data_IF_380346939235
#
_entry.id   IF_380346939235
#
_cell.length_a   1.000
_cell.length_b   1.000
_cell.length_c   1.000
_cell.angle_alpha   90.00
_cell.angle_beta   90.00
_cell.angle_gamma   90.00
#
_symmetry.space_group_name_H-M   'P 1'
#
loop_
_entity.id
_entity.type
_entity.pdbx_description
1 polymer ?
#
# COMPACT_ATOMS: atom_id res chain seq x y z
N UNK A 1 31.17 -6.50 9.36
CA UNK A 1 31.42 -5.17 9.63
C UNK A 1 31.85 -4.73 10.96
N UNK A 2 32.82 -4.11 11.20
CA UNK A 2 33.36 -3.32 12.60
C UNK A 2 32.85 -1.95 13.64
N UNK A 3 31.70 -1.38 12.75
CA UNK A 3 31.17 -0.55 13.53
C UNK A 3 29.74 -0.99 13.49
N UNK A 4 29.51 -1.28 14.69
CA UNK A 4 27.46 -1.55 15.15
C UNK A 4 26.68 -0.87 14.51
N UNK A 5 27.32 0.74 14.30
CA UNK A 5 26.13 1.70 14.05
C UNK A 5 25.84 1.42 12.81
N UNK A 6 26.56 1.29 11.90
CA UNK A 6 26.63 0.80 10.25
C UNK A 6 26.25 -0.65 10.36
N UNK A 7 26.21 -1.68 10.85
CA UNK A 7 25.69 -2.89 11.22
C UNK A 7 23.92 -2.79 11.30
N UNK A 8 23.66 -2.14 11.83
CA UNK A 8 22.31 -2.04 12.37
C UNK A 8 21.58 -1.11 11.50
N UNK A 9 22.11 -0.38 10.61
CA UNK A 9 21.38 0.47 9.35
C UNK A 9 21.41 -0.61 8.47
N UNK A 10 22.80 -1.21 8.06
CA UNK A 10 22.03 -2.17 6.97
C UNK A 10 21.09 -3.57 7.61
N UNK A 11 20.85 -4.03 7.96
CA UNK A 11 19.89 -4.88 8.64
C UNK A 11 18.60 -4.60 8.73
N UNK A 12 18.65 -2.49 8.97
CA UNK A 12 17.14 -1.93 8.97
C UNK A 12 17.00 -2.11 7.14
N UNK A 13 17.93 -1.55 6.42
CA UNK A 13 18.02 -1.44 5.11
C UNK A 13 17.42 -3.04 4.25
N UNK A 14 18.08 -3.86 4.98
CA UNK A 14 17.90 -5.30 4.20
C UNK A 14 16.57 -5.45 4.58
N UNK A 15 15.57 -5.00 5.47
CA UNK A 15 14.62 -5.47 6.24
C UNK A 15 13.63 -4.93 5.38
N UNK A 16 13.72 -3.14 4.98
CA UNK A 16 12.80 -2.11 4.58
C UNK A 16 12.98 -2.21 3.34
N UNK A 17 13.95 -2.44 2.35
CA UNK A 17 13.91 -2.33 1.15
C UNK A 17 13.63 -3.25 0.11
N UNK A 18 13.27 -4.52 0.65
CA UNK A 18 12.50 -5.37 -0.49
C UNK A 18 11.21 -4.84 -0.40
N UNK A 19 10.44 -4.34 0.68
CA UNK A 19 8.97 -3.52 0.95
C UNK A 19 8.79 -2.58 -0.30
N UNK A 20 9.78 -1.58 -0.55
CA UNK A 20 10.14 -0.47 -1.64
C UNK A 20 10.06 -1.33 -2.85
N UNK A 21 11.16 -2.06 -3.23
CA UNK A 21 11.33 -2.79 -4.15
C UNK A 21 10.14 -3.06 -4.91
N UNK A 22 9.05 -4.05 -4.16
CA UNK A 22 8.04 -4.65 -4.37
C UNK A 22 6.79 -3.71 -4.85
N UNK A 23 6.84 -2.73 -4.01
CA UNK A 23 6.26 -1.44 -4.23
C UNK A 23 6.20 -0.61 -5.86
N UNK A 24 7.69 -0.57 -6.45
CA UNK A 24 7.60 -0.27 -7.78
C UNK A 24 7.89 -1.45 -8.46
N UNK A 25 8.01 -2.54 -8.44
CA UNK A 25 7.44 -3.32 -9.80
C UNK A 25 6.29 -3.72 -9.96
N UNK A 26 5.25 -3.05 -9.16
CA UNK A 26 3.47 -2.35 -9.61
C UNK A 26 3.89 -1.67 -10.72
N UNK A 27 4.62 -0.95 -10.80
CA UNK A 27 4.84 0.45 -11.59
C UNK A 27 5.78 -0.04 -12.58
N UNK A 28 6.43 -1.31 -12.42
CA UNK A 28 7.59 -1.68 -13.80
C UNK A 28 6.59 -2.79 -14.05
N UNK A 29 6.00 -3.24 -13.86
CA UNK A 29 5.10 -4.24 -14.45
C UNK A 29 4.64 -4.16 -16.04
N UNK A 30 4.70 -5.50 -16.96
CA UNK A 30 4.08 -4.69 -18.48
C UNK A 30 2.47 -5.59 -17.75
N UNK A 31 2.35 -5.95 -16.98
CA UNK A 31 1.12 -6.65 -16.89
C UNK A 31 0.29 -5.49 -16.53
N UNK A 32 -1.06 -5.17 -16.62
CA UNK A 32 -1.99 -4.28 -16.13
C UNK A 32 -2.39 -5.11 -14.78
N UNK A 33 -1.51 -3.91 -14.25
CA UNK A 33 -1.50 -3.73 -13.28
C UNK A 33 -2.60 -2.63 -12.21
N UNK A 34 -3.59 -2.17 -13.23
CA UNK A 34 -3.83 -0.57 -12.10
C UNK A 34 -4.98 -0.92 -11.75
N UNK A 35 -6.03 -2.48 -11.76
CA UNK A 35 -6.77 -2.65 -11.44
C UNK A 35 -6.43 -2.56 -9.92
N UNK A 36 -5.48 -3.33 -9.31
CA UNK A 36 -4.60 -3.54 -8.12
C UNK A 36 -3.48 -2.15 -7.37
N UNK A 37 -3.33 -1.44 -8.04
CA UNK A 37 -2.15 -0.77 -7.96
C UNK A 37 -2.91 0.26 -6.41
N UNK A 38 -3.75 0.83 -7.08
CA UNK A 38 -4.33 1.36 -5.84
C UNK A 38 -4.88 0.49 -3.87
N UNK A 39 -4.81 -0.57 -3.91
CA UNK A 39 -4.78 -1.33 -2.72
C UNK A 39 -3.68 -1.56 -2.60
N UNK A 40 -2.81 -1.88 -2.98
CA UNK A 40 -1.09 -2.22 -3.08
C UNK A 40 -0.25 -1.12 -2.51
N UNK A 41 -0.58 0.28 -3.01
CA UNK A 41 0.02 1.27 -2.27
C UNK A 41 -0.94 1.85 -1.62
N UNK A 42 -2.20 1.47 -1.34
CA UNK A 42 -2.89 1.99 0.15
C UNK A 42 -2.26 1.06 1.20
N UNK A 43 -2.36 0.21 1.09
CA UNK A 43 -1.47 -1.02 2.01
C UNK A 43 -0.39 -1.05 2.29
N UNK A 44 0.72 -0.64 1.75
CA UNK A 44 2.45 -0.10 1.60
C UNK A 44 2.08 0.80 2.09
N UNK A 45 1.85 1.80 2.25
CA UNK A 45 1.83 3.18 2.75
C UNK A 45 1.22 3.11 3.88
N UNK A 46 0.24 2.62 4.62
CA UNK A 46 -0.37 2.22 5.77
C UNK A 46 0.91 1.57 6.67
N UNK A 47 1.29 0.08 5.78
CA UNK A 47 2.57 -0.48 6.69
C UNK A 47 3.17 0.39 7.00
N UNK A 48 4.42 1.14 6.34
CA UNK A 48 5.08 1.97 6.68
C UNK A 48 4.86 3.37 7.66
N UNK A 49 3.58 3.74 7.69
CA UNK A 49 3.17 4.84 8.35
C UNK A 49 3.05 3.76 9.62
N UNK A 50 2.78 2.94 10.43
CA UNK A 50 2.35 1.79 11.14
C UNK A 50 3.59 1.66 11.98
N UNK A 51 5.10 1.78 11.15
CA UNK A 51 6.01 1.73 11.83
C UNK A 51 6.46 3.13 12.68
N UNK A 52 6.34 4.04 12.59
CA UNK A 52 6.36 5.27 13.43
C UNK A 52 5.72 6.48 13.80
N UNK A 53 4.35 6.38 13.25
CA UNK A 53 3.22 6.95 13.95
C UNK A 53 2.49 6.17 14.31
N UNK A 54 1.36 6.88 15.20
CA UNK A 54 0.08 6.04 16.24
C UNK A 54 -0.92 5.37 15.34
N UNK A 55 -1.24 4.02 15.85
CA UNK A 55 -1.82 3.51 14.84
C UNK A 55 -3.63 3.69 14.94
N UNK A 56 -3.82 4.13 16.09
CA UNK A 56 -4.87 4.98 15.66
C UNK A 56 -5.20 6.24 14.88
N UNK A 57 -4.12 6.58 14.61
CA UNK A 57 -4.16 8.31 13.88
C UNK A 57 -4.28 7.67 12.15
N UNK A 58 -3.47 7.28 12.20
CA UNK A 58 -3.21 6.07 10.78
C UNK A 58 -4.13 5.03 10.41
N UNK A 59 -4.75 4.50 10.70
CA UNK A 59 -6.15 4.10 10.73
C UNK A 59 -7.71 5.07 10.42
N UNK A 60 -7.53 5.88 10.98
CA UNK A 60 -8.59 6.70 11.22
C UNK A 60 -8.89 7.57 10.41
N UNK A 61 -7.49 8.23 9.84
CA UNK A 61 -7.31 9.37 9.05
C UNK A 61 -7.36 8.80 7.78
N UNK A 62 -8.51 9.02 6.40
CA UNK A 62 -7.82 9.25 4.88
C UNK A 62 -6.35 9.71 4.92
N UNK A 63 -5.75 8.40 3.85
CA UNK A 63 -4.24 8.73 3.96
C UNK A 63 -4.14 10.20 3.21
N UNK A 64 -4.52 10.67 1.98
CA UNK A 64 -3.97 12.01 1.77
C UNK A 64 -3.95 12.92 2.60
N UNK A 65 -4.70 12.49 4.11
CA UNK A 65 -4.47 14.33 5.20
C UNK A 65 -3.38 13.75 5.68
N UNK A 66 -3.00 12.73 5.84
CA UNK A 66 -1.87 12.17 6.84
C UNK A 66 -0.97 13.30 6.48
N UNK A 67 0.21 13.80 7.25
CA UNK A 67 1.12 14.24 7.48
C UNK A 67 2.32 13.44 7.76
N UNK A 68 3.02 12.70 7.11
CA UNK A 68 4.22 11.91 7.64
C UNK A 68 5.10 12.36 8.35
N UNK A 69 5.49 13.73 7.92
CA UNK A 69 6.28 14.77 9.17
C UNK A 69 5.90 15.31 10.32
N UNK A 70 4.77 15.04 10.29
CA UNK A 70 4.07 15.47 11.80
C UNK A 70 4.36 14.69 13.11
N UNK A 71 5.34 15.24 13.96
CA UNK A 71 6.27 14.70 14.87
C UNK A 71 5.32 14.08 16.25
N UNK A 72 3.81 15.26 16.09
CA UNK A 72 3.29 14.79 17.20
C UNK A 72 2.27 13.93 17.05
N UNK A 73 2.46 12.85 16.07
CA UNK A 73 1.57 12.09 15.47
C UNK A 73 2.67 10.83 16.00
N UNK A 74 3.40 10.51 16.34
CA UNK A 74 5.01 9.52 15.93
C UNK A 74 4.53 8.79 17.58
N UNK A 75 5.15 7.50 17.43
CA UNK A 75 5.01 6.73 18.81
C UNK A 75 6.57 7.26 18.82
N UNK A 76 6.96 6.77 20.64
CA UNK A 76 8.05 6.77 21.06
C UNK A 76 9.17 5.90 20.17
N UNK A 77 10.56 6.33 20.03
CA UNK A 77 11.45 5.82 19.38
C UNK A 77 11.80 4.13 19.56
N UNK A 78 11.82 4.00 20.96
CA UNK A 78 11.64 2.70 21.43
C UNK A 78 10.29 1.67 21.54
N UNK A 79 9.31 2.07 20.57
CA UNK A 79 8.44 1.12 20.40
C UNK A 79 8.25 0.85 18.54
N UNK A 80 9.03 1.22 18.02
CA UNK A 80 9.34 1.22 16.61
C UNK A 80 9.77 0.02 16.08
N UNK A 81 9.14 -0.53 15.43
CA UNK A 81 8.96 -1.94 14.73
C UNK A 81 10.07 -1.80 13.09
N UNK A 82 11.24 -2.43 13.27
CA UNK A 82 12.37 -2.16 12.36
C UNK A 82 12.74 -3.59 11.91
N UNK A 83 11.90 -4.53 11.73
CA UNK A 83 12.40 -5.89 11.63
C UNK A 83 13.14 -6.83 12.52
N UNK A 84 12.69 -8.12 12.41
CA UNK A 84 13.54 -9.05 13.62
C UNK A 84 14.63 -8.88 13.76
N UNK A 85 15.61 -8.62 12.98
CA UNK A 85 17.42 -8.78 12.71
C UNK A 85 17.36 -7.57 13.34
N UNK A 86 17.42 -6.13 13.14
CA UNK A 86 17.30 -5.17 14.04
C UNK A 86 17.07 -5.33 15.29
N UNK A 87 15.60 -5.45 15.81
CA UNK A 87 15.71 -5.58 17.34
C UNK A 87 16.35 -7.08 17.67
N UNK A 88 16.74 -8.03 17.26
CA UNK A 88 17.78 -9.01 17.68
C UNK A 88 19.14 -8.18 18.11
N UNK A 89 19.69 -7.71 17.05
CA UNK A 89 21.29 -6.76 17.00
C UNK A 89 21.19 -5.81 18.34
N UNK A 90 20.01 -4.94 18.51
CA UNK A 90 19.72 -3.98 19.43
C UNK A 90 20.53 -4.74 20.49
N UNK A 91 19.94 -5.67 20.89
CA UNK A 91 19.69 -6.59 22.29
C UNK A 91 21.25 -6.95 22.76
N UNK A 92 21.95 -6.97 21.71
CA UNK A 92 23.14 -7.61 21.47
C UNK A 92 24.50 -7.13 22.96
N UNK A 93 24.95 -7.50 23.31
CA UNK A 93 25.91 -7.03 23.80
C UNK A 93 26.89 -5.96 23.05
N UNK A 94 27.15 -5.82 21.90
CA UNK A 94 27.34 -5.07 20.83
C UNK A 94 26.60 -3.97 21.03
N UNK A 95 25.73 -3.34 21.11
CA UNK A 95 24.97 -2.20 21.05
C UNK A 95 24.12 -1.68 22.32
N UNK A 96 23.63 -3.11 23.02
CA UNK A 96 22.66 -2.52 24.39
C UNK A 96 23.41 -1.71 25.18
N UNK A 97 24.90 -1.92 25.33
CA UNK A 97 25.77 -1.37 26.40
C UNK A 97 25.90 0.16 26.15
N UNK A 98 25.24 0.88 24.81
CA UNK A 98 25.57 1.94 24.18
C UNK A 98 23.86 2.55 23.75
N UNK A 99 23.36 2.84 24.43
CA UNK A 99 21.83 3.49 24.63
C UNK A 99 22.04 4.66 23.79
N UNK A 100 23.02 5.83 23.66
CA UNK A 100 23.13 6.73 22.81
C UNK A 100 23.01 6.16 21.61
N UNK A 101 24.05 5.39 21.16
CA UNK A 101 24.02 4.86 19.79
C UNK A 101 22.58 3.89 19.45
N UNK A 102 21.99 2.95 20.39
CA UNK A 102 20.79 2.82 20.24
C UNK A 102 19.73 3.83 19.81
N UNK A 103 19.70 4.78 20.65
CA UNK A 103 18.83 6.21 20.18
C UNK A 103 19.02 6.32 18.60
N UNK A 104 20.62 6.84 18.25
CA UNK A 104 20.68 7.34 17.00
C UNK A 104 20.38 6.52 16.12
N UNK A 105 20.45 5.20 16.53
CA UNK A 105 20.33 4.56 15.21
C UNK A 105 18.53 4.54 14.50
N UNK A 106 18.03 4.20 16.33
CA UNK A 106 16.31 4.60 15.82
C UNK A 106 15.71 5.80 15.57
N UNK A 107 16.50 6.84 15.66
CA UNK A 107 15.98 8.30 14.86
C UNK A 107 16.53 8.53 13.48
N UNK A 108 17.81 7.62 13.12
CA UNK A 108 17.78 7.38 11.94
C UNK A 108 16.81 6.82 10.87
N UNK A 109 16.55 5.45 11.63
CA UNK A 109 15.28 4.83 11.03
C UNK A 109 13.95 5.53 10.73
N UNK A 110 13.66 6.04 11.84
CA UNK A 110 12.26 7.17 11.95
C UNK A 110 13.06 8.02 10.30
N UNK A 111 14.02 8.81 10.25
CA UNK A 111 14.06 9.58 9.24
C UNK A 111 13.97 8.99 8.13
N UNK A 112 14.53 8.09 7.95
CA UNK A 112 14.50 7.24 6.68
C UNK A 112 12.69 7.12 6.32
N UNK A 113 11.61 6.46 7.18
CA UNK A 113 10.82 6.44 7.07
C UNK A 113 9.82 7.62 6.78
N UNK A 114 10.14 8.60 6.88
CA UNK A 114 9.12 9.79 6.89
C UNK A 114 9.85 10.51 6.13
N UNK A 115 10.75 10.38 5.29
CA UNK A 115 11.38 10.86 4.29
C UNK A 115 10.34 9.46 2.82
N UNK A 116 10.45 8.23 3.34
CA UNK A 116 9.81 6.99 2.15
C UNK A 116 8.57 7.83 2.00
N UNK A 117 7.71 8.21 3.02
CA UNK A 117 6.36 7.94 3.21
C UNK A 117 6.16 9.72 2.66
N UNK A 118 7.08 10.15 2.70
CA UNK A 118 6.87 11.59 1.86
C UNK A 118 6.99 11.51 0.68
N UNK A 119 7.86 10.82 0.07
CA UNK A 119 7.97 10.66 -1.28
C UNK A 119 7.24 9.70 -1.92
N UNK A 120 6.03 9.19 -1.06
CA UNK A 120 5.24 7.94 -1.96
C UNK A 120 3.76 9.17 -1.70
N UNK A 121 4.08 10.06 -1.11
CA UNK A 121 2.96 11.17 -1.07
C UNK A 121 3.01 11.72 -1.96
N UNK A 122 4.16 12.12 -1.94
CA UNK A 122 4.66 13.11 -3.37
C UNK A 122 4.45 12.74 -5.14
N UNK A 123 4.31 11.32 -5.01
CA UNK A 123 4.21 10.58 -6.54
C UNK A 123 2.72 9.99 -6.21
N UNK A 124 2.00 9.95 -5.35
CA UNK A 124 0.82 9.09 -5.32
C UNK A 124 -0.08 10.12 -4.95
N UNK A 125 -1.41 9.79 -5.84
CA UNK A 125 -2.48 10.81 -4.83
C UNK A 125 -3.22 9.81 -4.52
N UNK A 126 -4.00 9.63 -3.14
CA UNK A 126 -4.24 8.61 -2.15
C UNK A 126 -5.74 9.38 -2.23
N UNK A 127 -6.62 10.59 -2.92
CA UNK A 127 -7.18 10.71 -3.28
C UNK A 127 -8.17 10.67 -4.64
N UNK A 128 -7.00 10.51 -5.36
CA UNK A 128 -7.48 9.73 -6.85
C UNK A 128 -9.04 9.40 -6.99
N UNK A 129 -9.85 10.22 -7.71
CA UNK A 129 -11.54 9.71 -7.93
C UNK A 129 -11.38 8.25 -8.61
N UNK A 130 -10.25 7.77 -9.80
CA UNK A 130 -10.34 7.09 -10.80
C UNK A 130 -9.79 5.87 -10.23
N UNK A 131 -8.37 5.71 -9.49
CA UNK A 131 -7.47 5.00 -9.15
C UNK A 131 -8.29 3.62 -7.91
N UNK A 132 -9.15 4.64 -7.22
CA UNK A 132 -9.50 3.89 -6.09
C UNK A 132 -10.94 3.18 -6.67
N UNK A 133 -11.56 3.62 -7.84
CA UNK A 133 -12.73 2.83 -8.31
C UNK A 133 -12.25 1.47 -9.07
N UNK A 134 -10.85 1.88 -9.74
CA UNK A 134 -10.52 0.72 -10.69
C UNK A 134 -10.20 -0.73 -10.46
N UNK A 135 -11.01 -1.41 -9.49
CA UNK A 135 -11.10 -2.11 -8.76
C UNK A 135 -11.81 -2.91 -9.69
N UNK A 136 -12.96 -2.20 -9.66
CA UNK A 136 -14.11 -3.09 -10.20
C UNK A 136 -14.03 -4.13 -11.41
N UNK A 137 -12.75 -3.60 -12.01
CA UNK A 137 -12.27 -4.30 -13.36
C UNK A 137 -11.38 -5.41 -13.29
N UNK A 138 -10.92 -5.70 -12.13
CA UNK A 138 -10.39 -6.65 -11.65
C UNK A 138 -11.02 -7.79 -11.69
N UNK A 139 -10.34 -9.16 -12.12
CA UNK A 139 -11.08 -10.36 -12.70
C UNK A 139 -12.21 -10.51 -11.74
N UNK A 140 -11.59 -11.30 -10.36
CA UNK A 140 -11.61 -11.53 -8.90
C UNK A 140 -13.07 -10.43 -8.33
N UNK A 141 -13.22 -8.86 -8.36
CA UNK A 141 -14.14 -8.25 -8.18
C UNK A 141 -15.45 -8.19 -9.10
N UNK A 142 -15.27 -8.01 -10.35
CA UNK A 142 -16.05 -8.29 -11.78
C UNK A 142 -16.54 -9.93 -11.53
N UNK A 143 -16.40 -10.52 -11.12
CA UNK A 143 -16.81 -11.74 -11.52
C UNK A 143 -18.00 -12.47 -9.55
N UNK A 144 -17.12 -11.30 -8.90
CA UNK A 144 -18.25 -11.55 -7.52
C UNK A 144 -19.02 -10.58 -7.27
N UNK A 145 -20.12 -12.09 -7.27
CA UNK A 145 -21.50 -11.83 -6.17
C UNK A 145 -21.60 -10.14 -5.33
N UNK A 146 -20.50 -10.39 -4.30
CA UNK A 146 -20.60 -9.80 -3.12
C UNK A 146 -19.82 -8.26 -3.42
N UNK A 147 -19.08 -8.17 -4.64
CA UNK A 147 -18.81 -6.81 -4.87
C UNK A 147 -20.07 -5.87 -5.51
N UNK A 148 -21.03 -6.41 -5.94
CA UNK A 148 -22.19 -5.47 -6.06
C UNK A 148 -22.99 -5.01 -4.54
N UNK A 149 -22.50 -5.96 -3.76
CA UNK A 149 -23.37 -5.13 -2.45
C UNK A 149 -23.00 -3.61 -1.60
N UNK A 150 -21.49 -4.13 -2.05
CA UNK A 150 -20.33 -2.33 -1.79
C UNK A 150 -20.53 -1.65 -2.91
N UNK A 151 -20.52 -1.90 -4.70
CA UNK A 151 -20.37 -1.58 -5.87
C UNK A 151 -21.56 -1.74 -6.85
N UNK A 152 -22.83 -1.09 -6.36
CA UNK A 152 -24.16 -1.93 -7.28
C UNK A 152 -23.80 -1.23 -8.78
N UNK A 153 -23.18 -0.27 -9.63
CA UNK A 153 -22.86 0.33 -10.78
C UNK A 153 -21.62 0.06 -10.76
N UNK A 154 -21.48 0.46 -12.05
CA UNK A 154 -20.03 0.53 -12.73
C UNK A 154 -20.14 1.72 -13.51
N UNK A 155 -21.20 2.89 -13.52
CA UNK A 155 -21.23 3.80 -14.36
C UNK A 155 -20.55 4.99 -13.60
N UNK A 156 -20.43 4.87 -12.53
CA UNK A 156 -20.07 5.98 -11.54
C UNK A 156 -18.21 5.73 -12.13
N UNK A 157 -17.69 4.82 -12.24
CA UNK A 157 -16.28 4.73 -13.10
C UNK A 157 -16.23 5.40 -14.45
N UNK A 158 -17.38 4.97 -15.38
CA UNK A 158 -17.88 5.77 -16.84
C UNK A 158 -17.89 6.83 -16.99
N UNK A 159 -18.57 7.53 -15.72
CA UNK A 159 -18.65 8.73 -15.60
C UNK A 159 -17.05 9.92 -15.50
N UNK A 160 -16.60 9.29 -14.91
CA UNK A 160 -15.20 9.84 -14.43
C UNK A 160 -13.99 9.64 -16.11
N UNK A 161 -14.49 8.49 -17.04
CA UNK A 161 -13.97 8.19 -17.91
C UNK A 161 -14.87 8.28 -19.17
N UNK A 162 -15.01 9.48 -19.62
CA UNK A 162 -15.86 9.58 -20.79
C UNK A 162 -15.54 9.67 -22.06
N UNK A 163 -13.89 9.48 -21.98
CA UNK A 163 -13.21 8.96 -23.05
C UNK A 163 -13.03 7.78 -23.41
N UNK A 164 -13.41 6.96 -22.68
CA UNK A 164 -13.12 5.31 -22.71
C UNK A 164 -15.09 5.10 -22.93
N UNK A 165 -15.86 5.39 -22.58
CA UNK A 165 -17.34 4.82 -22.40
C UNK A 165 -18.15 6.76 -22.83
N UNK A 166 -18.79 6.46 -23.82
CA UNK A 166 -19.11 7.75 -24.21
C UNK A 166 -21.01 7.24 -23.49
N UNK A 167 -21.87 8.44 -23.35
CA UNK A 167 -22.64 8.51 -22.62
C UNK A 167 -23.95 7.59 -22.72
N UNK A 168 -24.12 7.36 -23.73
CA UNK A 168 -25.33 6.53 -24.43
C UNK A 168 -25.24 4.89 -24.57
N UNK A 169 -23.70 4.64 -23.95
CA UNK A 169 -23.47 3.10 -23.32
C UNK A 169 -23.19 2.74 -22.27
N UNK A 170 -22.92 4.28 -21.47
CA UNK A 170 -23.35 3.41 -19.90
C UNK A 170 -24.25 2.55 -19.40
N UNK A 171 -25.20 2.62 -20.06
CA UNK A 171 -26.37 1.70 -19.62
C UNK A 171 -25.71 0.27 -20.15
N UNK A 172 -25.86 0.07 -21.38
CA UNK A 172 -25.21 -0.82 -21.86
C UNK A 172 -23.68 -1.78 -21.25
N UNK A 173 -22.99 -1.05 -21.02
CA UNK A 173 -22.01 -1.40 -20.06
C UNK A 173 -22.18 -1.75 -18.63
N UNK A 174 -23.44 -0.81 -17.64
CA UNK A 174 -23.34 -1.52 -16.61
C UNK A 174 -24.33 -2.82 -16.33
N UNK A 175 -25.35 -2.88 -17.59
CA UNK A 175 -25.58 -4.37 -18.04
C UNK A 175 -25.17 -5.31 -17.94
N UNK A 176 -23.97 -5.36 -18.90
CA UNK A 176 -23.19 -5.97 -18.93
C UNK A 176 -22.58 -6.65 -18.02
N UNK A 177 -21.70 -5.40 -16.96
CA UNK A 177 -20.93 -5.64 -15.95
C UNK A 177 -21.28 -6.58 -14.64
N UNK A 178 -22.58 -5.88 -14.88
CA UNK A 178 -23.94 -6.64 -13.74
C UNK A 178 -24.25 -8.12 -14.04
N UNK A 179 -24.11 -8.47 -15.30
CA UNK A 179 -24.46 -10.25 -16.12
C UNK A 179 -22.95 -11.06 -15.24
N UNK A 180 -22.42 -9.99 -15.67
CA UNK A 180 -20.65 -11.40 -15.59
C UNK A 180 -20.81 -11.75 -14.54
N UNK A 181 -21.08 -11.65 -13.37
CA UNK A 181 -21.28 -13.15 -12.11
C UNK A 181 -22.23 -13.80 -12.78
N UNK A 182 -23.07 -13.98 -13.45
CA UNK A 182 -24.49 -14.94 -13.59
C UNK A 182 -23.22 -15.71 -14.78
N UNK A 183 -22.66 -15.27 -15.83
CA UNK A 183 -22.26 -15.91 -16.73
C UNK A 183 -21.07 -16.60 -16.13
N UNK A 184 -20.35 -16.36 -15.28
CA UNK A 184 -19.24 -16.70 -14.73
C UNK A 184 -19.35 -18.44 -14.70
N UNK A 185 -20.17 -18.79 -14.35
CA UNK A 185 -20.71 -20.38 -14.32
C UNK A 185 -20.56 -20.49 -15.44
N UNK A 186 -20.60 -20.35 -16.67
CA UNK A 186 -20.76 -20.92 -18.37
C UNK A 186 -19.11 -20.60 -18.77
N UNK A 187 -18.33 -20.37 -18.10
CA UNK A 187 -16.98 -20.01 -18.42
C UNK A 187 -16.39 -21.17 -18.40
N UNK A 188 -15.42 -21.92 -19.40
CA UNK A 188 -14.40 -22.86 -19.06
C UNK A 188 -13.46 -22.87 -17.88
N UNK A 189 -13.07 -24.01 -17.29
CA UNK A 189 -12.35 -24.21 -16.13
C UNK A 189 -10.95 -23.57 -16.49
N UNK A 190 -10.53 -22.66 -17.80
CA UNK A 190 -9.30 -22.49 -17.88
C UNK A 190 -8.98 -21.12 -17.34
N UNK A 191 -10.82 -20.38 -16.95
CA UNK A 191 -10.56 -19.08 -16.86
C UNK A 191 -10.95 -19.08 -15.34
N UNK A 192 -11.41 -19.81 -14.80
CA UNK A 192 -11.64 -20.64 -13.37
C UNK A 192 -10.48 -20.80 -12.05
N UNK A 193 -9.01 -20.83 -13.11
CA UNK A 193 -8.14 -21.17 -12.37
C UNK A 193 -7.06 -19.57 -12.51
N UNK A 194 -7.27 -18.54 -12.84
CA UNK A 194 -6.90 -17.34 -12.57
C UNK A 194 -7.18 -16.76 -11.21
N UNK A 195 -8.36 -17.59 -10.43
CA UNK A 195 -8.34 -17.63 -8.96
C UNK A 195 -7.07 -17.70 -8.01
#
# INVERSE_FOLDING_TARGET
MRNPSIKSYFLFLNWVLPKVTGLNEYFQSEKPTITIIHSKMVQAYQEFLLMYMQREFVMRTPLHLINPADASRYIPTSNMYLGVDVSEYLQSPAVAGNPQMVQDILVRAQMFLVTLCTKIKEKYDFNDPILSRMRVLNPEAALSHRERDTTPSIATLCFLLPRCVSRDQVQAVDDEWRRLPLLAQDLPDVVKSIQ
#
